data_IF_062286128263
#
_entry.id   IF_062286128263
#
_cell.length_a   1.000
_cell.length_b   1.000
_cell.length_c   1.000
_cell.angle_alpha   90.00
_cell.angle_beta   90.00
_cell.angle_gamma   90.00
#
_symmetry.space_group_name_H-M   'P 1'
#
loop_
_entity.id
_entity.type
_entity.pdbx_description
1 polymer ?
#
# COMPACT_ATOMS: atom_id res chain seq x y z
N UNK A 1 -33.61 24.94 14.87
CA UNK A 1 -32.20 25.44 13.58
C UNK A 1 -31.28 25.65 14.69
N UNK A 2 -31.11 27.25 15.39
CA UNK A 2 -30.36 27.87 15.83
C UNK A 2 -29.64 26.84 16.76
N UNK A 3 -30.06 26.16 17.43
CA UNK A 3 -29.48 25.17 18.40
C UNK A 3 -28.56 23.88 17.35
N UNK A 4 -28.79 23.18 16.39
CA UNK A 4 -28.44 22.47 16.24
C UNK A 4 -26.71 22.80 15.29
N UNK A 5 -27.17 24.44 14.62
CA UNK A 5 -25.75 25.29 14.83
C UNK A 5 -24.93 25.36 15.68
N UNK A 6 -25.24 25.97 16.82
CA UNK A 6 -24.72 26.41 18.06
C UNK A 6 -23.80 25.16 18.28
N UNK A 7 -24.56 24.15 18.20
CA UNK A 7 -23.90 22.50 18.94
C UNK A 7 -22.70 22.23 17.75
N UNK A 8 -22.90 22.02 16.08
CA UNK A 8 -21.50 22.01 15.20
C UNK A 8 -20.43 23.30 15.17
N UNK A 9 -20.79 24.57 16.13
CA UNK A 9 -19.74 25.17 16.05
C UNK A 9 -18.63 24.80 17.03
N UNK A 10 -19.15 24.51 18.54
CA UNK A 10 -18.21 24.24 19.38
C UNK A 10 -17.26 23.40 19.08
N UNK A 11 -17.69 22.29 18.17
CA UNK A 11 -16.63 20.90 18.04
C UNK A 11 -15.62 21.46 17.09
N UNK A 12 -15.66 22.51 16.56
CA UNK A 12 -14.78 23.35 15.32
C UNK A 12 -13.91 24.63 15.88
N UNK A 13 -13.42 24.84 17.56
CA UNK A 13 -12.82 25.40 17.68
C UNK A 13 -11.78 24.76 18.09
N UNK A 14 -10.77 24.93 17.69
CA UNK A 14 -9.30 24.74 17.72
C UNK A 14 -8.93 24.56 19.18
N UNK A 15 -8.94 22.90 19.66
CA UNK A 15 -7.32 22.38 21.04
C UNK A 15 -6.97 21.73 19.52
N UNK A 16 -5.61 21.89 20.03
CA UNK A 16 -4.62 21.31 19.53
C UNK A 16 -4.93 19.76 20.62
N UNK A 17 -5.73 19.24 21.00
CA UNK A 17 -6.34 17.98 21.63
C UNK A 17 -5.46 16.90 21.36
N UNK A 18 -4.13 16.83 22.27
CA UNK A 18 -3.26 15.63 21.93
C UNK A 18 -4.57 14.83 22.72
N UNK A 19 -5.28 13.55 21.81
CA UNK A 19 -6.13 12.58 21.44
C UNK A 19 -5.13 11.39 22.66
N UNK A 20 -5.90 11.37 23.90
CA UNK A 20 -5.16 10.45 24.26
C UNK A 20 -4.87 9.21 23.47
N UNK A 21 -3.73 7.76 23.48
CA UNK A 21 -3.88 6.71 22.50
C UNK A 21 -4.96 5.72 22.48
N UNK A 22 -5.53 6.04 21.33
CA UNK A 22 -6.51 5.24 21.51
C UNK A 22 -6.15 3.40 21.50
N UNK A 23 -7.32 2.50 21.73
CA UNK A 23 -7.27 1.50 21.98
C UNK A 23 -6.75 1.09 20.40
N UNK A 24 -6.33 -0.46 19.86
CA UNK A 24 -6.20 -1.06 18.35
C UNK A 24 -7.26 -0.91 17.58
N UNK A 25 -6.96 -0.15 16.80
CA UNK A 25 -8.38 -0.06 16.00
C UNK A 25 -8.81 -1.58 14.91
N UNK A 26 -9.90 -1.77 15.57
CA UNK A 26 -10.36 -2.63 15.17
C UNK A 26 -10.91 -3.08 13.42
N UNK A 27 -11.38 -3.96 13.68
CA UNK A 27 -11.53 -4.20 11.50
C UNK A 27 -12.64 -3.20 11.21
N UNK A 28 -13.52 -2.84 11.69
CA UNK A 28 -14.48 -1.90 11.45
C UNK A 28 -14.14 -0.24 11.38
N UNK A 29 -12.95 -0.06 11.63
CA UNK A 29 -12.27 1.29 12.20
C UNK A 29 -12.51 1.90 10.88
N UNK A 30 -13.28 2.98 10.85
CA UNK A 30 -13.01 4.17 9.12
C UNK A 30 -12.36 4.13 8.75
N UNK A 31 -11.24 4.41 9.31
CA UNK A 31 -9.74 4.01 8.53
C UNK A 31 -9.09 3.13 9.36
N UNK A 32 -8.49 2.32 7.40
CA UNK A 32 -7.71 1.39 7.32
C UNK A 32 -6.39 1.91 6.51
N UNK A 33 -5.00 1.70 7.52
CA UNK A 33 -3.76 1.79 6.76
C UNK A 33 -3.59 -0.07 5.75
N UNK A 34 -3.28 0.36 5.02
CA UNK A 34 -2.48 -0.93 4.46
C UNK A 34 -1.17 -0.63 4.20
N UNK A 35 0.30 -1.52 4.41
CA UNK A 35 1.63 -1.35 4.08
C UNK A 35 1.73 -2.09 3.02
N UNK A 36 2.42 -1.70 1.92
CA UNK A 36 2.95 -1.97 0.82
C UNK A 36 4.21 -2.52 0.94
N UNK A 37 5.00 -3.73 1.06
CA UNK A 37 6.32 -4.02 1.55
C UNK A 37 7.26 -4.10 0.18
N UNK A 38 8.39 -3.83 0.09
CA UNK A 38 8.94 -4.01 -1.28
C UNK A 38 9.66 -5.05 -0.69
N UNK A 39 10.25 -5.85 -0.74
CA UNK A 39 11.25 -6.68 -0.54
C UNK A 39 11.96 -7.86 -2.09
N UNK A 40 13.05 -7.85 -1.78
CA UNK A 40 13.82 -8.20 -3.05
C UNK A 40 14.31 -9.38 -2.59
N UNK A 41 14.21 -10.75 -2.64
CA UNK A 41 15.26 -11.74 -2.83
C UNK A 41 16.25 -11.67 -3.27
N UNK A 42 17.43 -12.48 -3.09
CA UNK A 42 18.66 -13.20 -3.96
C UNK A 42 17.75 -13.12 -5.09
N UNK A 43 18.88 -12.42 -6.23
CA UNK A 43 18.87 -12.30 -7.84
C UNK A 43 20.19 -11.45 -8.76
N UNK A 44 19.63 -11.59 -9.74
CA UNK A 44 21.36 -11.33 -10.66
C UNK A 44 20.14 -10.17 -12.03
N UNK A 45 20.92 -9.41 -12.35
CA UNK A 45 20.68 -8.88 -13.99
C UNK A 45 21.48 -8.83 -14.52
N UNK A 46 21.26 -9.37 -15.35
CA UNK A 46 22.28 -9.47 -16.99
C UNK A 46 21.63 -9.21 -18.06
N UNK A 47 22.79 -8.19 -19.04
CA UNK A 47 22.23 -7.91 -20.17
C UNK A 47 22.20 -9.13 -21.39
N UNK A 48 21.32 -9.28 -21.73
CA UNK A 48 21.22 -10.38 -22.47
C UNK A 48 21.32 -9.88 -24.30
N UNK A 49 21.89 -10.80 -24.95
CA UNK A 49 22.08 -10.10 -26.15
C UNK A 49 21.23 -11.16 -27.05
N UNK A 50 20.39 -10.48 -27.64
CA UNK A 50 19.64 -10.95 -29.33
C UNK A 50 18.20 -9.80 -28.83
N UNK A 51 17.24 -10.58 -29.67
CA UNK A 51 15.74 -10.11 -29.60
C UNK A 51 15.00 -10.59 -28.35
N UNK A 52 14.79 -11.34 -27.51
CA UNK A 52 14.47 -12.11 -26.21
C UNK A 52 15.17 -11.96 -25.00
N UNK A 53 14.21 -11.77 -24.23
CA UNK A 53 14.49 -11.44 -22.88
C UNK A 53 13.85 -11.95 -22.18
N UNK A 54 14.70 -12.80 -20.75
CA UNK A 54 13.74 -14.08 -20.07
C UNK A 54 13.99 -13.28 -18.43
N UNK A 55 13.43 -12.96 -17.68
CA UNK A 55 12.47 -12.98 -15.89
C UNK A 55 12.78 -14.04 -15.67
N UNK A 56 13.12 -13.98 -14.37
CA UNK A 56 12.88 -15.08 -13.79
C UNK A 56 12.16 -14.91 -12.22
N UNK A 57 10.82 -15.56 -11.83
CA UNK A 57 10.90 -14.56 -10.42
C UNK A 57 10.78 -15.96 -9.57
N UNK A 58 11.30 -16.35 -8.75
CA UNK A 58 11.16 -17.12 -7.60
C UNK A 58 10.02 -16.76 -6.35
N UNK A 59 9.04 -17.31 -6.20
CA UNK A 59 8.12 -17.39 -5.22
C UNK A 59 8.77 -18.02 -4.14
N UNK A 60 8.30 -17.59 -2.93
CA UNK A 60 8.83 -18.54 -1.77
C UNK A 60 7.82 -19.23 -0.87
N UNK A 61 6.40 -18.74 -1.56
CA UNK A 61 5.19 -19.15 -0.59
C UNK A 61 4.41 -18.82 -1.88
N UNK A 62 3.01 -19.68 -2.66
CA UNK A 62 2.66 -19.71 -3.36
C UNK A 62 1.24 -20.08 -2.34
N UNK A 63 0.12 -19.04 -1.99
CA UNK A 63 -1.05 -19.08 -1.56
C UNK A 63 -2.48 -19.31 -2.87
N UNK A 64 -3.15 -20.70 -2.54
CA UNK A 64 -4.54 -20.59 -3.41
C UNK A 64 -5.63 -18.74 -2.80
N UNK A 65 -5.27 -17.98 -3.16
CA UNK A 65 -6.16 -16.74 -2.96
C UNK A 65 -6.07 -16.33 -3.92
N UNK A 66 -7.26 -15.40 -4.13
CA UNK A 66 -7.65 -14.27 -5.36
C UNK A 66 -6.66 -13.37 -5.21
N UNK A 67 -6.45 -12.94 -4.14
CA UNK A 67 -5.46 -11.77 -4.27
C UNK A 67 -4.07 -11.85 -4.42
N UNK A 68 -3.62 -13.05 -4.46
CA UNK A 68 -2.13 -13.63 -4.76
C UNK A 68 -1.92 -13.58 -5.95
N UNK A 69 -1.87 -12.28 -6.84
CA UNK A 69 -1.58 -11.96 -8.21
C UNK A 69 -0.08 -11.37 -8.51
N UNK A 70 0.31 -12.01 -9.59
CA UNK A 70 1.71 -12.20 -10.38
C UNK A 70 1.52 -10.74 -11.22
N UNK A 71 1.65 -9.39 -11.30
CA UNK A 71 1.28 -8.72 -12.38
C UNK A 71 2.84 -7.90 -12.42
N UNK A 72 3.26 -8.12 -13.95
CA UNK A 72 4.37 -7.60 -14.26
C UNK A 72 3.93 -6.78 -15.35
N UNK A 73 5.30 -5.83 -15.35
CA UNK A 73 5.18 -4.33 -15.83
C UNK A 73 6.41 -4.08 -17.46
N UNK A 74 5.89 -4.39 -18.40
CA UNK A 74 6.82 -4.34 -19.33
C UNK A 74 7.20 -2.79 -19.67
N UNK A 75 8.55 -2.19 -19.89
CA UNK A 75 8.89 -0.91 -20.21
C UNK A 75 10.00 -1.02 -20.72
N UNK A 76 9.58 -0.68 -21.96
CA UNK A 76 10.58 -0.40 -23.16
C UNK A 76 12.09 0.61 -22.77
N UNK A 77 12.70 0.08 -22.15
CA UNK A 77 14.12 0.76 -21.78
C UNK A 77 15.04 0.46 -23.10
N UNK A 78 15.55 1.79 -24.05
CA UNK A 78 16.10 1.60 -25.04
C UNK A 78 17.65 1.95 -24.48
N UNK A 79 18.13 0.48 -23.75
CA UNK A 79 19.74 0.51 -23.47
C UNK A 79 20.27 1.05 -24.92
N UNK A 80 20.81 1.79 -25.19
CA UNK A 80 21.63 2.38 -26.44
C UNK A 80 23.62 2.31 -25.81
#
# INVERSE_FOLDING_TARGET
>A
MLLLFALCSSVAQGAEGRCSPADPAGAQHPVRALLERVQAGRGCAAREQGNKETHVIALQRATNSPENMVTYKLLLVFFF
#
